data_IF_855856370142
#
_entry.id   IF_855856370142
#
_cell.length_a   1.000
_cell.length_b   1.000
_cell.length_c   1.000
_cell.angle_alpha   90.00
_cell.angle_beta   90.00
_cell.angle_gamma   90.00
#
_symmetry.space_group_name_H-M   'P 1'
#
loop_
_entity.id
_entity.type
_entity.pdbx_description
1 polymer ?
#
# COMPACT_ATOMS: atom_id res chain seq x y z
N UNK A 1 -15.36 2.29 -1.37
CA UNK A 1 -13.88 2.33 -2.14
C UNK A 1 -12.67 2.07 -1.52
N UNK A 2 -11.52 1.28 -1.38
CA UNK A 2 -10.89 1.11 -0.08
C UNK A 2 -10.40 1.50 0.66
N UNK A 3 -10.34 3.14 0.91
CA UNK A 3 -9.74 3.83 1.37
C UNK A 3 -11.71 3.73 2.43
N UNK A 4 -12.39 3.96 2.25
CA UNK A 4 -13.66 3.66 3.24
C UNK A 4 -13.79 2.62 4.00
N UNK A 5 -13.67 1.39 2.95
CA UNK A 5 -13.32 0.23 3.79
C UNK A 5 -12.29 -0.02 4.91
N UNK A 6 -10.82 0.64 4.29
CA UNK A 6 -10.00 0.66 5.36
C UNK A 6 -10.36 1.39 6.70
N UNK A 7 -11.54 2.17 6.81
CA UNK A 7 -11.63 2.63 7.86
C UNK A 7 -12.59 1.99 8.56
N UNK A 8 -14.25 1.84 7.89
CA UNK A 8 -15.12 1.06 8.74
C UNK A 8 -14.13 -0.91 8.72
N UNK A 9 -12.93 -1.22 8.48
CA UNK A 9 -12.16 -2.50 9.24
C UNK A 9 -11.44 -2.39 10.24
N UNK A 10 -11.25 -1.02 9.71
CA UNK A 10 -9.94 -0.57 11.31
C UNK A 10 -10.68 0.02 12.69
N UNK A 11 -12.64 0.67 12.31
CA UNK A 11 -13.21 0.64 13.66
C UNK A 11 -13.87 -1.40 13.95
N UNK A 12 -13.37 -2.27 13.20
CA UNK A 12 -14.02 -3.21 13.74
C UNK A 12 -15.33 -3.87 12.76
N UNK A 13 -15.55 -2.71 12.16
CA UNK A 13 -16.82 -3.10 11.30
C UNK A 13 -16.20 -4.33 9.88
N UNK A 14 -16.54 -5.82 10.20
CA UNK A 14 -16.14 -6.60 9.45
C UNK A 14 -17.67 -6.74 8.39
N UNK A 15 -16.87 -7.56 7.07
CA UNK A 15 -17.66 -7.74 6.10
C UNK A 15 -17.40 -8.72 4.92
N UNK A 16 -18.00 -9.50 4.05
CA UNK A 16 -17.49 -10.35 2.90
C UNK A 16 -16.80 -9.86 2.36
N UNK A 17 -16.34 -8.38 2.24
CA UNK A 17 -15.62 -8.18 1.46
C UNK A 17 -13.74 -8.44 1.62
N UNK A 18 -13.83 -8.44 3.01
CA UNK A 18 -12.68 -8.20 3.60
C UNK A 18 -11.50 -9.22 3.39
N UNK A 19 -11.56 -10.61 2.91
CA UNK A 19 -10.58 -11.48 2.57
C UNK A 19 -10.31 -10.76 1.13
N UNK A 20 -10.95 -10.13 0.12
CA UNK A 20 -10.66 -9.81 -1.23
C UNK A 20 -9.72 -8.86 -1.03
N UNK A 21 -10.14 -7.72 0.08
CA UNK A 21 -9.72 -6.25 0.32
C UNK A 21 -8.14 -6.74 0.92
N UNK A 22 -7.77 -7.48 1.67
CA UNK A 22 -6.62 -7.89 2.75
C UNK A 22 -5.61 -8.60 1.48
N UNK A 23 -6.32 -9.60 0.39
CA UNK A 23 -5.71 -10.13 -0.66
C UNK A 23 -4.72 -9.16 -1.44
N UNK A 24 -5.70 -8.55 -1.53
CA UNK A 24 -5.42 -7.22 -2.86
C UNK A 24 -3.67 -6.36 -1.66
N UNK A 25 -4.18 -5.97 -0.81
CA UNK A 25 -3.40 -4.98 0.44
C UNK A 25 -2.23 -5.84 0.44
N UNK A 26 -2.05 -6.84 0.20
CA UNK A 26 -0.81 -7.74 0.62
C UNK A 26 -0.40 -8.07 -0.55
N UNK A 27 -0.98 -7.96 -1.75
CA UNK A 27 -0.39 -8.13 -3.42
C UNK A 27 0.58 -6.58 -3.39
N UNK A 28 0.37 -5.73 -3.20
CA UNK A 28 0.86 -4.27 -3.01
C UNK A 28 2.69 -4.45 -2.59
N UNK A 29 2.43 -5.32 -1.36
CA UNK A 29 3.79 -5.39 -1.14
C UNK A 29 5.17 -5.47 -2.21
N UNK A 30 4.54 -6.35 -3.52
CA UNK A 30 5.56 -6.45 -4.59
C UNK A 30 6.20 -5.12 -5.17
N UNK A 31 5.36 -4.10 -4.84
CA UNK A 31 6.19 -2.94 -4.99
C UNK A 31 7.35 -2.20 -3.83
N UNK A 32 6.97 -2.77 -2.85
CA UNK A 32 8.41 -2.17 -1.66
C UNK A 32 9.45 -2.57 -2.92
N UNK A 33 9.79 -4.01 -3.11
CA UNK A 33 10.73 -4.78 -2.94
C UNK A 33 11.30 -3.97 -4.82
N UNK A 34 10.34 -3.97 -5.47
CA UNK A 34 10.86 -2.96 -6.57
C UNK A 34 11.49 -1.79 -6.76
N UNK A 35 10.79 -0.86 -5.41
CA UNK A 35 11.43 0.23 -4.84
C UNK A 35 12.67 0.10 -3.80
N UNK A 36 12.69 -0.76 -3.41
CA UNK A 36 14.50 -1.28 -2.45
C UNK A 36 15.47 -1.49 -3.27
N UNK A 37 14.92 -1.82 -4.61
CA UNK A 37 16.04 -2.77 -5.53
C UNK A 37 16.66 -1.69 -6.56
N UNK A 38 15.71 -0.65 -6.67
CA UNK A 38 15.92 0.17 -8.20
C UNK A 38 16.13 1.47 -7.60
N UNK A 39 15.76 1.49 -6.58
CA UNK A 39 15.94 3.26 -5.84
C UNK A 39 16.73 3.13 -4.93
N UNK A 40 17.86 4.75 -4.80
CA UNK A 40 18.26 4.80 -3.62
C UNK A 40 17.50 5.10 -2.22
N UNK A 41 17.98 4.83 -0.83
CA UNK A 41 17.34 5.22 0.24
C UNK A 41 17.30 6.78 -0.09
N UNK A 42 15.82 6.83 0.57
CA UNK A 42 15.59 8.36 0.75
C UNK A 42 15.60 9.07 -0.60
N UNK A 43 15.51 8.53 -2.25
CA UNK A 43 15.22 8.94 -3.07
C UNK A 43 13.48 9.01 -3.60
N UNK A 44 13.19 9.98 -3.39
CA UNK A 44 11.50 9.89 -3.16
C UNK A 44 11.29 10.39 -4.88
N UNK A 45 11.77 10.92 -5.33
CA UNK A 45 11.56 11.16 -6.84
C UNK A 45 11.56 9.66 -7.53
N UNK A 46 12.60 8.94 -7.25
CA UNK A 46 12.64 7.50 -7.76
C UNK A 46 11.36 7.35 -7.75
N UNK A 47 10.67 6.35 -8.81
CA UNK A 47 9.60 5.48 -9.42
C UNK A 47 7.94 6.25 -8.76
N UNK A 48 7.60 7.35 -8.82
CA UNK A 48 6.77 7.97 -8.20
C UNK A 48 5.45 7.55 -8.10
N UNK A 49 5.16 7.14 -9.19
CA UNK A 49 3.83 6.08 -9.29
C UNK A 49 3.77 5.11 -8.47
N UNK A 50 4.77 4.35 -8.25
CA UNK A 50 4.56 3.26 -7.28
C UNK A 50 4.17 3.75 -6.28
N UNK A 51 4.96 4.71 -6.05
CA UNK A 51 5.07 5.27 -4.16
C UNK A 51 3.50 5.62 -4.13
N UNK A 52 2.85 6.44 -5.24
CA UNK A 52 1.62 6.88 -4.57
C UNK A 52 0.76 5.73 -5.07
N UNK A 53 0.68 4.83 -5.67
CA UNK A 53 0.00 3.50 -5.61
C UNK A 53 0.25 3.05 -4.09
N UNK A 54 1.22 2.61 -3.68
CA UNK A 54 1.60 2.25 -2.37
C UNK A 54 1.10 3.04 -1.09
N UNK A 55 1.16 4.45 -1.18
CA UNK A 55 0.80 5.72 -0.22
C UNK A 55 -1.44 5.36 -0.30
N UNK A 56 -1.69 5.45 -1.36
CA UNK A 56 -3.45 4.96 -1.63
C UNK A 56 -3.71 3.53 -1.22
N UNK A 57 -2.95 2.41 -0.88
CA UNK A 57 -3.14 1.31 -0.01
C UNK A 57 -2.30 1.77 1.46
N UNK A 58 -1.81 2.86 2.11
CA UNK A 58 -1.27 2.94 3.68
C UNK A 58 -0.45 2.16 3.62
N UNK A 59 0.49 2.21 2.57
CA UNK A 59 2.15 1.79 2.91
C UNK A 59 2.40 3.52 3.02
N UNK A 60 3.88 3.22 4.06
CA UNK A 60 4.78 4.31 3.79
C UNK A 60 6.11 3.96 3.54
N UNK A 61 6.59 5.15 2.70
CA UNK A 61 7.48 4.48 1.82
C UNK A 61 8.72 5.13 1.65
N UNK A 62 8.33 6.73 2.85
CA UNK A 62 9.43 7.52 2.72
C UNK A 62 11.35 6.98 3.04
N UNK A 63 10.94 5.95 4.30
CA UNK A 63 12.55 5.62 5.06
C UNK A 63 12.77 4.30 4.36
N UNK A 64 12.15 3.71 2.86
CA UNK A 64 12.54 2.48 1.93
C UNK A 64 13.55 2.90 0.76
#
# INVERSE_FOLDING_TARGET
GWFQWYCRYYMGRRCIDDERQIKRWKCMRRHIGQITKNCSPLDLDCRPRQRQALLHWAYDTRNI
#
